data_IF_252720381848
#
_entry.id   IF_252720381848
#
_cell.length_a   1.000
_cell.length_b   1.000
_cell.length_c   1.000
_cell.angle_alpha   90.00
_cell.angle_beta   90.00
_cell.angle_gamma   90.00
#
_symmetry.space_group_name_H-M   'P 1'
#
loop_
_entity.id
_entity.type
_entity.pdbx_description
1 polymer ?
#
# COMPACT_ATOMS: atom_id res chain seq x y z
N UNK A 1 -6.58 -33.65 15.54
CA UNK A 1 -5.26 -32.88 16.17
C UNK A 1 -4.03 -32.42 15.81
N UNK A 2 -3.27 -33.73 15.12
CA UNK A 2 -2.57 -33.92 14.67
C UNK A 2 -2.47 -32.96 13.29
N UNK A 3 -3.66 -33.00 12.47
CA UNK A 3 -3.48 -32.04 11.03
C UNK A 3 -3.59 -30.63 11.32
N UNK A 4 -3.21 -30.22 12.40
CA UNK A 4 -3.24 -28.91 12.04
C UNK A 4 -1.84 -28.27 12.36
N UNK A 5 -1.34 -28.82 13.05
CA UNK A 5 0.18 -28.47 13.43
C UNK A 5 1.24 -28.63 12.17
N UNK A 6 0.80 -29.68 11.50
CA UNK A 6 1.64 -30.03 9.96
C UNK A 6 1.25 -29.06 9.34
N UNK A 7 0.06 -28.63 8.70
CA UNK A 7 -0.58 -28.09 7.60
C UNK A 7 -0.09 -26.77 8.49
N UNK A 8 0.22 -25.95 9.76
CA UNK A 8 0.58 -24.63 10.38
C UNK A 8 2.22 -24.88 9.71
N UNK A 9 2.78 -25.72 9.91
CA UNK A 9 4.46 -25.88 9.70
C UNK A 9 4.34 -25.44 8.37
N UNK A 10 3.98 -26.36 7.45
CA UNK A 10 3.55 -26.58 5.96
C UNK A 10 3.45 -24.71 5.36
N UNK A 11 2.43 -23.95 6.05
CA UNK A 11 2.38 -22.60 5.72
C UNK A 11 3.18 -21.70 5.87
N UNK A 12 3.57 -21.82 7.46
CA UNK A 12 5.24 -21.17 7.53
C UNK A 12 6.23 -21.18 6.70
N UNK A 13 6.57 -22.49 5.80
CA UNK A 13 7.80 -23.05 5.42
C UNK A 13 7.41 -22.11 4.17
N UNK A 14 6.31 -22.34 4.16
CA UNK A 14 5.85 -21.69 2.25
C UNK A 14 6.02 -19.80 2.16
N UNK A 15 5.58 -20.16 3.62
CA UNK A 15 5.58 -18.01 3.34
C UNK A 15 7.14 -17.84 4.01
N UNK A 16 7.68 -18.15 4.61
CA UNK A 16 9.43 -18.31 4.51
C UNK A 16 10.06 -18.65 3.18
N UNK A 17 9.77 -19.27 2.44
CA UNK A 17 10.14 -19.76 0.78
C UNK A 17 9.68 -18.32 0.07
N UNK A 18 8.65 -17.46 -0.06
CA UNK A 18 7.57 -16.67 -0.45
C UNK A 18 8.70 -15.12 0.33
N UNK A 19 9.21 -15.03 1.63
CA UNK A 19 9.76 -14.18 1.95
C UNK A 19 11.27 -13.88 1.52
N UNK A 20 11.96 -15.56 1.28
CA UNK A 20 13.15 -15.46 1.00
C UNK A 20 12.88 -15.53 -0.89
N UNK A 21 12.07 -15.34 -1.56
CA UNK A 21 11.89 -15.20 -2.91
C UNK A 21 11.51 -13.38 -3.10
N UNK A 22 11.64 -12.96 -2.37
CA UNK A 22 11.41 -11.66 -1.81
C UNK A 22 12.84 -10.42 -2.11
N UNK A 23 13.68 -11.49 -1.86
CA UNK A 23 15.23 -11.10 -2.09
C UNK A 23 15.83 -10.97 -3.57
N UNK A 24 15.06 -11.37 -4.46
CA UNK A 24 14.58 -11.33 -5.99
C UNK A 24 14.64 -10.21 -6.54
N UNK A 25 14.13 -9.42 -5.63
CA UNK A 25 13.48 -8.19 -6.29
C UNK A 25 14.18 -6.66 -5.79
N UNK A 26 15.64 -6.87 -5.64
CA UNK A 26 16.75 -5.92 -5.57
C UNK A 26 17.29 -5.70 -6.74
N UNK A 27 17.09 -6.31 -7.70
CA UNK A 27 17.32 -5.63 -9.52
C UNK A 27 16.29 -4.44 -10.00
N UNK A 28 16.82 -3.54 -10.74
CA UNK A 28 15.82 -2.69 -11.25
C UNK A 28 14.43 -3.22 -11.79
N UNK A 29 15.16 -4.05 -12.83
CA UNK A 29 13.31 -4.92 -13.91
C UNK A 29 12.77 -5.41 -12.67
N UNK A 30 13.04 -6.33 -11.84
CA UNK A 30 12.60 -7.26 -10.91
C UNK A 30 11.29 -6.24 -10.23
N UNK A 31 11.87 -5.57 -9.30
CA UNK A 31 11.61 -4.03 -8.68
C UNK A 31 10.27 -3.48 -9.57
N UNK A 32 10.41 -3.20 -10.96
CA UNK A 32 9.74 -2.86 -11.79
C UNK A 32 8.66 -3.62 -11.75
N UNK A 33 8.87 -4.92 -12.41
CA UNK A 33 7.74 -6.14 -12.52
C UNK A 33 6.69 -5.83 -11.58
N UNK A 34 7.27 -5.80 -10.49
CA UNK A 34 6.49 -5.98 -8.92
C UNK A 34 5.68 -4.93 -8.50
N UNK A 35 6.31 -3.81 -8.87
CA UNK A 35 5.64 -2.01 -8.66
C UNK A 35 4.47 -2.23 -9.65
N UNK A 36 4.78 -2.87 -10.78
CA UNK A 36 3.28 -2.57 -12.04
C UNK A 36 2.35 -3.65 -11.52
N UNK A 37 3.04 -4.65 -11.30
CA UNK A 37 1.72 -5.75 -10.73
C UNK A 37 0.83 -5.71 -9.74
N UNK A 38 1.77 -4.94 -8.90
CA UNK A 38 1.55 -4.32 -7.67
C UNK A 38 0.22 -3.28 -7.83
N UNK A 39 0.39 -2.53 -8.78
CA UNK A 39 -0.17 -1.37 -9.02
C UNK A 39 -2.01 -2.27 -9.89
N UNK A 40 -1.50 -2.76 -10.52
CA UNK A 40 -2.87 -3.73 -10.72
C UNK A 40 -3.71 -4.13 -10.24
N UNK A 41 -3.08 -4.50 -8.85
CA UNK A 41 -3.98 -5.55 -7.97
C UNK A 41 -4.41 -4.66 -6.93
N UNK A 42 -5.25 -3.54 -6.89
CA UNK A 42 -5.59 -2.63 -5.71
C UNK A 42 -6.26 -2.97 -4.79
N UNK A 43 -7.25 -4.56 -5.02
CA UNK A 43 -8.17 -5.22 -3.94
C UNK A 43 -7.42 -5.83 -3.25
N UNK A 44 -5.85 -6.21 -3.44
CA UNK A 44 -5.08 -6.81 -2.14
C UNK A 44 -3.99 -5.87 -1.49
N UNK A 45 -3.85 -5.70 -0.56
CA UNK A 45 -2.65 -4.94 0.35
C UNK A 45 -1.56 -5.55 -0.49
N UNK A 46 -0.67 -3.93 -0.27
CA UNK A 46 0.36 -4.38 -1.69
C UNK A 46 1.22 -5.63 -1.10
N UNK A 47 1.08 -6.04 -0.07
CA UNK A 47 2.33 -7.19 0.44
C UNK A 47 1.38 -8.46 -0.17
N UNK A 48 0.40 -8.85 -0.16
CA UNK A 48 -0.34 -9.59 -0.59
C UNK A 48 -0.27 -9.70 -2.09
N UNK A 49 -0.47 -8.41 -2.80
CA UNK A 49 0.30 -8.05 -4.02
C UNK A 49 1.51 -8.56 -4.64
N UNK A 50 2.67 -8.55 -3.61
CA UNK A 50 3.65 -9.49 -3.63
C UNK A 50 3.58 -10.67 -3.85
N UNK A 51 3.28 -11.59 -2.81
CA UNK A 51 2.93 -12.25 -2.79
C UNK A 51 2.34 -13.52 -4.23
N UNK A 52 1.36 -12.89 -4.75
CA UNK A 52 0.64 -13.25 -5.56
C UNK A 52 1.06 -12.75 -7.05
N UNK A 53 2.36 -11.71 -7.12
CA UNK A 53 3.41 -11.32 -8.13
C UNK A 53 4.00 -12.74 -8.02
N UNK A 54 5.12 -13.57 -6.75
CA UNK A 54 6.14 -14.61 -6.61
C UNK A 54 5.25 -15.42 -6.99
N UNK A 55 4.35 -15.98 -6.77
CA UNK A 55 3.38 -17.32 -7.29
C UNK A 55 2.87 -17.12 -8.68
N UNK A 56 2.77 -16.26 -8.97
CA UNK A 56 1.66 -15.61 -10.56
C UNK A 56 2.17 -14.39 -11.61
N UNK A 57 3.19 -14.58 -11.84
CA UNK A 57 3.56 -12.94 -12.01
C UNK A 57 2.56 -12.47 -13.46
N UNK A 58 2.19 -13.13 -14.11
CA UNK A 58 1.35 -12.91 -15.09
C UNK A 58 -0.37 -13.15 -15.20
N UNK A 59 -0.92 -13.22 -13.90
CA UNK A 59 -2.20 -13.03 -13.23
C UNK A 59 -2.71 -11.57 -13.43
N UNK A 60 -4.09 -11.34 -14.18
CA UNK A 60 -4.50 -10.70 -14.50
C UNK A 60 -5.64 -10.22 -13.49
N UNK A 61 -6.35 -11.28 -13.29
CA UNK A 61 -7.91 -10.68 -12.04
C UNK A 61 -7.51 -12.45 -11.18
N UNK A 62 -7.61 -12.13 -10.22
CA UNK A 62 -7.64 -12.83 -9.04
C UNK A 62 -8.60 -12.36 -7.99
N UNK A 63 -9.36 -13.91 -7.62
CA UNK A 63 -10.37 -13.84 -6.45
C UNK A 63 -10.83 -15.22 -5.89
N UNK A 64 -11.06 -15.17 -4.68
CA UNK A 64 -11.52 -16.43 -4.38
C UNK A 64 -12.46 -17.14 -4.88
N UNK A 65 -13.06 -18.62 -5.19
CA UNK A 65 -13.52 -19.32 -5.87
C UNK A 65 -15.07 -18.65 -5.43
N UNK A 66 -15.56 -18.27 -4.05
CA UNK A 66 -16.81 -17.66 -3.52
C UNK A 66 -17.40 -16.27 -4.20
N UNK A 67 -16.03 -15.88 -4.72
CA UNK A 67 -16.42 -14.35 -5.16
C UNK A 67 -16.26 -15.11 -7.01
N UNK A 68 -15.68 -15.75 -7.50
CA UNK A 68 -15.80 -16.30 -8.41
C UNK A 68 -17.54 -16.69 -9.13
N UNK A 69 -18.03 -17.37 -7.94
CA UNK A 69 -19.07 -17.98 -8.17
C UNK A 69 -20.23 -16.85 -8.17
N UNK A 70 -20.48 -15.72 -7.10
CA UNK A 70 -20.40 -14.34 -7.67
C UNK A 70 -20.70 -13.85 -8.46
N UNK A 71 -20.04 -14.05 -9.55
CA UNK A 71 -19.80 -13.43 -10.94
C UNK A 71 -19.82 -14.35 -11.70
N UNK A 72 -20.39 -15.41 -11.25
CA UNK A 72 -20.96 -16.40 -12.68
C UNK A 72 -20.63 -17.87 -13.31
N UNK A 73 -19.04 -17.32 -12.56
CA UNK A 73 -17.52 -18.49 -12.94
C UNK A 73 -17.43 -19.31 -11.52
N UNK A 74 -16.92 -20.45 -12.49
CA UNK A 74 -16.53 -21.26 -11.65
C UNK A 74 -15.01 -21.45 -11.83
N UNK A 75 -14.28 -21.46 -10.66
CA UNK A 75 -12.72 -22.75 -11.13
C UNK A 75 -12.88 -23.88 -11.15
N UNK A 76 -11.78 -24.42 -12.27
CA UNK A 76 -11.74 -25.25 -12.96
C UNK A 76 -11.06 -26.64 -12.11
N UNK A 77 -11.65 -27.82 -11.96
CA UNK A 77 -11.32 -28.47 -11.45
C UNK A 77 -9.48 -28.82 -11.50
N UNK A 78 -9.11 -29.32 -10.35
CA UNK A 78 -7.27 -29.30 -10.14
C UNK A 78 -6.31 -28.00 -10.72
N UNK A 79 -7.66 -26.86 -10.60
CA UNK A 79 -6.71 -25.37 -10.63
C UNK A 79 -5.31 -25.32 -9.53
N UNK A 80 -5.07 -24.70 -9.87
CA UNK A 80 -3.54 -24.35 -8.78
C UNK A 80 -4.08 -23.23 -7.92
N UNK A 81 -4.52 -23.18 -6.94
CA UNK A 81 -4.38 -22.09 -5.89
C UNK A 81 -3.48 -21.30 -5.52
N UNK A 82 -3.50 -20.20 -5.51
CA UNK A 82 -2.76 -19.01 -5.22
C UNK A 82 -3.00 -18.56 -3.81
N UNK A 83 -2.12 -18.04 -2.97
CA UNK A 83 -2.16 -18.22 -1.08
C UNK A 83 -1.83 -16.75 -1.04
N UNK A 84 -2.86 -16.02 -0.23
CA UNK A 84 -2.64 -14.52 0.11
C UNK A 84 -2.99 -14.52 2.17
N UNK A 85 -2.11 -13.84 2.56
CA UNK A 85 -2.59 -13.93 3.99
C UNK A 85 -4.00 -13.20 4.16
N UNK A 86 -4.06 -13.33 5.60
CA UNK A 86 -5.74 -13.61 6.44
C UNK A 86 -5.46 -12.68 7.66
N UNK A 87 -5.73 -11.31 8.32
CA UNK A 87 -5.75 -10.57 9.33
C UNK A 87 -6.11 -11.81 10.57
N UNK A 88 -7.32 -12.70 10.39
CA UNK A 88 -7.97 -13.85 11.23
C UNK A 88 -7.38 -15.02 10.78
N UNK A 89 -6.55 -15.54 10.16
CA UNK A 89 -6.35 -16.61 9.31
C UNK A 89 -4.79 -16.51 9.01
N UNK A 90 -4.70 -18.07 8.96
CA UNK A 90 -3.12 -18.54 8.41
C UNK A 90 -3.37 -17.40 6.93
N UNK A 91 -4.16 -18.44 6.13
CA UNK A 91 -4.09 -18.30 4.70
C UNK A 91 -5.25 -18.15 3.94
N UNK A 92 -5.54 -17.78 3.07
CA UNK A 92 -6.85 -17.65 1.87
C UNK A 92 -6.07 -17.75 0.62
N UNK A 93 -6.72 -18.93 0.28
CA UNK A 93 -6.87 -19.47 -1.56
C UNK A 93 -7.65 -18.52 -2.64
N UNK A 94 -7.14 -18.53 -3.50
CA UNK A 94 -7.77 -17.82 -4.54
C UNK A 94 -6.99 -18.09 -5.79
N UNK A 95 -7.54 -17.51 -7.19
CA UNK A 95 -7.20 -18.31 -8.30
C UNK A 95 -7.78 -17.06 -9.24
N UNK A 96 -6.37 -17.29 -10.03
CA UNK A 96 -6.35 -16.52 -11.74
C UNK A 96 -7.68 -16.66 -12.30
N UNK A 97 -8.45 -15.64 -13.25
CA UNK A 97 -9.14 -15.52 -13.99
C UNK A 97 -8.82 -16.63 -14.80
N UNK A 98 -7.53 -16.86 -15.50
CA UNK A 98 -7.57 -18.13 -16.18
C UNK A 98 -7.70 -19.29 -15.92
N UNK A 99 -7.93 -19.91 -14.42
CA UNK A 99 -8.36 -20.56 -13.86
C UNK A 99 -9.66 -20.65 -13.47
N UNK A 100 -10.45 -20.10 -14.11
CA UNK A 100 -11.74 -20.43 -14.17
C UNK A 100 -12.50 -20.16 -15.36
N UNK A 101 -14.16 -20.95 -15.57
CA UNK A 101 -14.60 -21.27 -16.73
C UNK A 101 -16.28 -20.97 -16.75
N UNK A 102 -17.27 -20.44 -17.30
CA UNK A 102 -18.23 -20.17 -17.06
C UNK A 102 -19.02 -19.06 -17.93
N UNK A 103 -19.52 -18.05 -17.20
CA UNK A 103 -20.42 -16.69 -18.34
C UNK A 103 -19.15 -16.29 -18.78
N UNK A 104 -19.68 -15.17 -19.66
CA UNK A 104 -18.87 -13.85 -19.65
C UNK A 104 -18.70 -13.16 -18.69
N UNK A 105 -17.38 -12.39 -18.03
CA UNK A 105 -16.72 -11.28 -17.06
C UNK A 105 -17.73 -10.80 -17.04
N UNK A 106 -18.47 -10.18 -15.41
CA UNK A 106 -18.93 -9.27 -15.60
C UNK A 106 -18.33 -7.87 -16.60
N UNK A 107 -18.71 -6.99 -16.97
CA UNK A 107 -18.34 -5.65 -17.74
C UNK A 107 -17.10 -5.09 -16.86
N UNK A 108 -17.77 -4.43 -15.78
CA UNK A 108 -17.00 -3.88 -14.37
C UNK A 108 -15.34 -4.69 -14.82
N UNK A 109 -15.41 -6.04 -14.71
CA UNK A 109 -14.56 -6.66 -14.23
C UNK A 109 -13.28 -6.89 -16.10
N UNK A 110 -14.46 -6.94 -16.81
CA UNK A 110 -13.45 -7.20 -18.16
C UNK A 110 -12.48 -5.94 -18.33
N UNK A 111 -13.43 -4.45 -18.18
CA UNK A 111 -12.60 -3.05 -18.35
C UNK A 111 -11.75 -2.61 -17.45
N UNK A 112 -11.83 -3.54 -15.80
CA UNK A 112 -10.50 -3.43 -14.98
C UNK A 112 -9.27 -4.27 -15.76
N UNK A 113 -9.52 -5.45 -16.43
CA UNK A 113 -8.10 -5.96 -17.28
C UNK A 113 -7.78 -5.34 -18.38
N UNK A 114 -9.18 -4.69 -18.84
CA UNK A 114 -8.55 -4.26 -20.12
C UNK A 114 -7.82 -3.01 -20.20
N UNK A 115 -7.71 -1.96 -19.60
CA UNK A 115 -7.54 -0.86 -18.43
C UNK A 115 -7.51 -0.84 -17.35
N UNK A 116 -6.40 -1.45 -16.63
CA UNK A 116 -6.02 -1.37 -15.06
C UNK A 116 -5.17 -0.60 -15.10
N UNK A 117 -4.62 0.74 -16.02
CA UNK A 117 -4.33 2.23 -15.55
C UNK A 117 -5.03 3.17 -15.77
N UNK A 118 -6.24 3.04 -16.09
CA UNK A 118 -7.18 4.12 -16.75
C UNK A 118 -7.23 5.05 -15.49
N UNK A 119 -6.41 6.29 -15.59
CA UNK A 119 -5.66 7.45 -15.20
C UNK A 119 -7.40 8.31 -14.81
N UNK A 120 -8.17 8.26 -13.24
CA UNK A 120 -9.51 8.56 -12.70
C UNK A 120 -8.64 9.92 -12.00
N UNK A 121 -7.83 10.84 -12.54
CA UNK A 121 -7.17 11.67 -11.76
C UNK A 121 -7.52 12.89 -10.42
N UNK A 122 -8.53 12.32 -10.31
CA UNK A 122 -9.43 13.11 -8.78
C UNK A 122 -8.89 12.22 -7.37
N UNK A 123 -8.84 13.00 -6.38
CA UNK A 123 -9.18 12.66 -4.72
C UNK A 123 -9.76 13.17 -4.00
N UNK A 124 -11.05 12.60 -4.01
CA UNK A 124 -12.35 13.06 -3.71
C UNK A 124 -12.61 14.11 -2.40
N UNK A 125 -13.01 14.91 -2.07
CA UNK A 125 -13.02 15.83 -0.67
C UNK A 125 -13.02 14.78 0.67
N UNK A 126 -13.99 14.26 0.66
CA UNK A 126 -14.22 12.99 1.72
C UNK A 126 -13.39 12.25 2.06
N UNK A 127 -12.10 11.77 0.68
CA UNK A 127 -11.50 10.70 1.60
C UNK A 127 -9.89 11.24 2.20
N UNK A 128 -9.72 12.76 1.06
CA UNK A 128 -8.52 13.93 1.64
C UNK A 128 -8.87 13.86 2.76
N UNK A 129 -10.07 14.72 3.31
CA UNK A 129 -10.67 15.31 5.36
C UNK A 129 -10.18 14.25 5.35
N UNK A 130 -10.99 12.82 5.23
CA UNK A 130 -10.51 11.67 6.97
C UNK A 130 -9.13 11.12 6.27
N UNK A 131 -8.12 11.40 5.35
CA UNK A 131 -6.77 11.14 5.71
C UNK A 131 -6.14 12.30 6.49
N UNK A 132 -6.79 13.71 6.54
CA UNK A 132 -6.18 14.59 7.13
C UNK A 132 -6.68 14.68 8.89
N UNK A 133 -7.50 13.67 8.81
CA UNK A 133 -8.24 13.59 10.20
C UNK A 133 -7.33 12.34 10.74
N UNK A 134 -7.24 11.22 10.30
CA UNK A 134 -6.33 10.23 10.65
C UNK A 134 -4.81 10.51 10.69
N UNK A 135 -4.55 11.66 10.34
CA UNK A 135 -3.01 11.94 10.34
C UNK A 135 -2.68 12.93 11.73
N UNK A 136 -3.85 13.82 11.64
CA UNK A 136 -4.01 14.43 13.52
C UNK A 136 -4.24 14.21 14.48
N UNK A 137 -5.15 12.58 14.30
CA UNK A 137 -5.08 11.78 15.44
C UNK A 137 -4.23 10.77 16.07
N UNK A 138 -3.07 10.76 14.92
CA UNK A 138 -1.50 10.06 14.67
C UNK A 138 -0.78 10.82 15.50
N UNK A 139 -1.47 12.07 16.06
CA UNK A 139 -0.47 13.52 15.96
C UNK A 139 0.47 13.68 14.89
N UNK A 140 0.31 13.59 13.46
CA UNK A 140 0.67 14.10 12.85
C UNK A 140 0.24 15.09 11.99
N UNK A 141 0.59 16.50 12.08
CA UNK A 141 -0.21 17.86 11.75
C UNK A 141 0.11 18.10 10.01
N UNK A 142 -0.82 17.90 9.53
CA UNK A 142 -0.87 18.27 8.15
C UNK A 142 -1.33 19.55 7.86
N UNK A 143 -0.18 20.32 7.39
CA UNK A 143 -0.42 21.98 6.91
C UNK A 143 -0.04 22.31 5.58
N UNK A 144 -0.91 23.42 4.88
CA UNK A 144 -0.07 23.75 3.75
C UNK A 144 0.49 25.38 3.96
N UNK A 145 1.38 25.04 3.30
CA UNK A 145 2.54 26.63 3.17
C UNK A 145 2.87 26.85 1.86
N UNK A 146 3.09 28.29 1.34
CA UNK A 146 3.92 28.64 0.51
C UNK A 146 4.96 28.46 0.36
N UNK A 147 5.28 26.94 -0.37
CA UNK A 147 7.32 26.89 -0.39
C UNK A 147 7.58 27.19 -1.75
N UNK A 148 9.16 26.99 -2.02
CA UNK A 148 9.95 27.03 -3.00
C UNK A 148 8.93 25.97 -3.94
N UNK A 149 9.27 26.87 -5.60
CA UNK A 149 9.03 25.90 -6.75
C UNK A 149 8.75 24.29 -6.48
N UNK A 150 10.63 24.40 -6.07
CA UNK A 150 11.13 23.27 -6.60
C UNK A 150 10.79 22.43 -4.97
N UNK A 151 10.05 22.77 -4.12
CA UNK A 151 9.78 21.40 -3.01
C UNK A 151 7.87 21.54 -2.93
N UNK A 152 8.14 20.21 -3.44
CA UNK A 152 6.15 20.08 -2.74
C UNK A 152 6.18 19.75 -1.25
N UNK A 153 6.72 18.97 -0.86
CA UNK A 153 6.58 19.42 0.93
C UNK A 153 7.61 18.72 1.50
N UNK A 154 7.69 18.81 2.85
CA UNK A 154 8.54 18.03 3.83
C UNK A 154 8.44 17.45 4.72
N UNK A 155 8.39 16.96 5.75
CA UNK A 155 8.31 16.33 7.08
C UNK A 155 9.32 16.58 8.55
N UNK A 156 9.13 16.57 9.45
CA UNK A 156 10.03 16.99 10.72
C UNK A 156 9.36 16.73 11.89
N UNK A 157 9.55 16.47 12.72
CA UNK A 157 10.06 16.38 14.04
C UNK A 157 9.53 17.41 15.14
N UNK A 158 8.22 17.89 15.33
CA UNK A 158 7.88 19.27 15.91
C UNK A 158 7.93 18.68 17.10
N UNK A 159 8.19 20.39 18.06
CA UNK A 159 8.38 20.62 19.67
C UNK A 159 7.64 20.03 20.54
N UNK A 160 6.57 19.33 20.27
CA UNK A 160 5.45 19.11 21.58
C UNK A 160 5.23 17.62 21.05
N UNK A 161 5.96 16.45 20.44
CA UNK A 161 6.36 15.20 20.57
C UNK A 161 4.75 14.57 19.66
N UNK A 162 5.42 15.35 18.13
CA UNK A 162 4.43 15.02 16.81
C UNK A 162 5.33 15.71 15.69
N UNK A 163 4.62 14.87 14.82
CA UNK A 163 5.35 15.38 13.21
C UNK A 163 4.61 16.54 12.42
N UNK A 164 5.29 17.23 12.35
CA UNK A 164 4.56 18.11 11.21
C UNK A 164 5.37 18.04 9.79
N UNK A 165 4.02 18.00 9.26
CA UNK A 165 3.97 17.78 7.89
C UNK A 165 3.35 18.73 6.72
N UNK A 166 4.10 19.26 6.10
CA UNK A 166 4.04 20.59 4.90
C UNK A 166 3.81 20.43 3.83
N UNK A 167 2.74 20.64 3.23
CA UNK A 167 2.41 20.45 1.76
C UNK A 167 2.40 21.98 1.09
N UNK A 168 3.08 22.08 -0.06
CA UNK A 168 2.94 22.98 -0.81
C UNK A 168 1.86 23.51 -1.38
N UNK A 169 1.30 24.26 -0.75
CA UNK A 169 -0.30 25.47 -1.15
C UNK A 169 -0.54 25.11 -2.87
N UNK A 170 0.69 26.02 -3.71
CA UNK A 170 0.48 25.87 -4.89
C UNK A 170 0.57 25.13 -5.67
N UNK A 171 0.31 23.34 -5.44
CA UNK A 171 0.20 22.07 -6.31
C UNK A 171 -1.38 21.91 -6.41
N UNK A 172 -1.85 21.52 -6.85
CA UNK A 172 -3.03 21.13 -7.24
C UNK A 172 -3.73 19.63 -6.38
N UNK A 173 -4.66 19.11 -5.99
CA UNK A 173 -4.78 18.01 -4.98
C UNK A 173 -4.16 16.97 -4.97
N UNK A 174 -4.25 16.48 -6.80
CA UNK A 174 -3.33 15.24 -6.92
C UNK A 174 -1.87 15.25 -6.02
N UNK A 175 -1.32 16.33 -6.67
CA UNK A 175 0.57 16.08 -6.50
C UNK A 175 0.64 16.49 -5.14
N UNK A 176 -0.62 17.08 -4.39
CA UNK A 176 -0.57 17.23 -2.78
C UNK A 176 -1.08 15.77 -2.23
N UNK A 177 -1.55 14.91 -2.45
CA UNK A 177 -2.25 14.23 -2.40
C UNK A 177 -0.92 12.73 -2.39
N UNK A 178 -0.31 12.71 -3.45
CA UNK A 178 1.31 12.18 -4.06
C UNK A 178 2.14 12.33 -3.01
N UNK A 179 2.76 13.55 -2.61
CA UNK A 179 3.56 14.51 -1.78
C UNK A 179 3.35 13.94 -0.22
N UNK A 180 2.15 13.90 0.11
CA UNK A 180 1.39 13.05 1.20
C UNK A 180 1.92 12.30 1.59
N UNK A 181 1.64 11.29 0.62
CA UNK A 181 2.18 9.87 0.57
C UNK A 181 3.37 9.40 0.32
N UNK A 182 4.08 10.78 -0.20
CA UNK A 182 6.44 10.22 -0.07
C UNK A 182 6.22 10.72 1.53
N UNK A 183 5.85 11.89 2.43
CA UNK A 183 5.83 12.53 3.28
C UNK A 183 5.46 11.60 4.62
N UNK A 184 4.31 11.00 4.20
CA UNK A 184 3.73 9.64 5.27
C UNK A 184 4.88 8.06 5.01
N UNK A 185 5.45 7.93 3.61
CA UNK A 185 6.10 7.03 3.49
C UNK A 185 7.29 7.23 3.91
N UNK A 186 7.94 8.82 4.46
CA UNK A 186 9.05 8.66 5.30
C UNK A 186 8.90 8.10 6.87
N UNK A 187 7.74 8.63 7.14
CA UNK A 187 7.12 8.18 8.62
C UNK A 187 7.46 7.01 9.14
N UNK A 188 6.01 6.40 7.84
CA UNK A 188 5.99 4.95 8.11
C UNK A 188 7.33 4.05 7.81
N UNK A 189 8.29 4.40 7.21
CA UNK A 189 9.90 3.62 6.96
C UNK A 189 10.49 3.82 8.10
N UNK A 190 10.20 4.84 8.82
CA UNK A 190 11.31 4.77 10.10
C UNK A 190 11.96 5.99 9.90
N UNK A 191 12.17 7.14 8.95
CA UNK A 191 13.45 7.97 8.65
C UNK A 191 13.68 8.99 9.11
N UNK A 192 12.75 9.39 9.72
CA UNK A 192 12.50 10.60 10.91
C UNK A 192 12.68 10.02 12.51
N UNK A 193 12.65 8.45 12.56
CA UNK A 193 13.04 8.13 13.93
C UNK A 193 11.75 7.29 14.47
N UNK A 194 11.50 7.66 15.86
CA UNK A 194 10.17 7.31 16.25
C UNK A 194 10.20 7.70 17.63
N UNK A 195 8.77 8.24 17.84
CA UNK A 195 8.29 9.02 19.00
C UNK A 195 7.66 7.83 20.04
N UNK A 196 7.77 8.12 21.49
CA UNK A 196 6.83 7.13 21.99
C UNK A 196 5.66 6.92 21.17
N UNK A 197 5.50 5.60 21.44
CA UNK A 197 4.28 4.90 21.03
C UNK A 197 3.55 4.57 19.49
N UNK A 198 4.67 5.29 18.56
CA UNK A 198 4.34 4.99 17.40
C UNK A 198 4.79 3.78 16.50
N UNK A 199 4.01 3.12 15.69
CA UNK A 199 4.22 1.79 15.49
C UNK A 199 5.19 1.62 14.79
N UNK A 200 5.84 2.46 14.11
CA UNK A 200 7.13 1.95 13.04
C UNK A 200 8.29 1.50 13.92
N UNK A 201 9.02 1.66 13.26
CA UNK A 201 10.82 1.13 13.38
C UNK A 201 11.54 2.38 13.21
N UNK A 202 12.53 2.50 14.23
CA UNK A 202 13.51 3.42 14.34
C UNK A 202 14.31 3.32 13.07
N UNK A 203 14.70 3.75 12.21
CA UNK A 203 15.69 4.03 10.47
C UNK A 203 16.08 5.07 10.36
N UNK A 204 16.01 6.04 11.43
CA UNK A 204 16.95 7.35 11.28
C UNK A 204 18.64 7.30 10.75
N UNK A 205 18.77 6.18 10.82
CA UNK A 205 20.20 5.98 10.32
C UNK A 205 20.58 5.63 9.08
N UNK A 206 19.44 5.37 7.58
CA UNK A 206 19.35 5.22 6.71
C UNK A 206 20.21 6.25 5.81
N UNK A 207 21.27 6.16 4.89
CA UNK A 207 21.47 7.15 3.94
C UNK A 207 20.45 7.63 2.97
N UNK A 208 20.67 9.23 2.78
CA UNK A 208 19.78 9.60 2.09
C UNK A 208 18.80 9.08 1.18
N UNK A 209 19.82 8.76 0.32
CA UNK A 209 19.47 7.84 -1.42
C UNK A 209 18.65 6.80 -0.93
N UNK A 210 18.44 5.73 -0.02
CA UNK A 210 17.54 4.45 0.46
C UNK A 210 16.61 4.99 1.19
N UNK A 211 16.75 6.24 1.74
CA UNK A 211 15.39 7.11 2.35
C UNK A 211 14.30 7.59 1.51
N UNK A 212 14.81 7.99 0.18
CA UNK A 212 14.56 8.94 -0.94
C UNK A 212 13.56 7.70 -1.49
N UNK A 213 14.46 6.65 -2.32
CA UNK A 213 14.06 5.63 -2.74
C UNK A 213 12.80 4.93 -1.95
N UNK A 214 12.73 4.68 -1.21
CA UNK A 214 11.66 3.67 -0.17
C UNK A 214 10.35 4.72 -0.01
N UNK A 215 10.69 6.15 0.52
CA UNK A 215 9.36 6.95 0.58
C UNK A 215 8.90 7.17 -1.07
N UNK A 216 9.41 7.39 -2.39
CA UNK A 216 9.18 7.32 -3.53
C UNK A 216 8.30 6.08 -3.94
N UNK A 217 8.80 4.94 -4.10
CA UNK A 217 8.46 3.48 -4.08
C UNK A 217 6.80 3.68 -3.29
N UNK A 218 6.72 4.19 -2.04
CA UNK A 218 5.68 4.18 -1.32
C UNK A 218 4.50 5.28 -1.98
N UNK A 219 4.99 6.09 -2.28
CA UNK A 219 4.12 7.61 -2.93
C UNK A 219 3.79 6.78 -4.10
N UNK A 220 4.62 6.17 -5.21
CA UNK A 220 4.22 5.45 -6.30
C UNK A 220 3.06 4.52 -6.17
N UNK A 221 3.27 3.76 -5.27
CA UNK A 221 2.27 2.62 -4.86
C UNK A 221 1.29 3.11 -4.80
N UNK A 222 1.01 3.74 -3.81
CA UNK A 222 -0.38 4.43 -3.02
C UNK A 222 -0.89 5.30 -4.22
N UNK A 223 -0.14 6.05 -5.02
CA UNK A 223 -1.10 6.81 -5.81
C UNK A 223 -1.44 5.74 -7.09
N UNK A 224 -0.75 5.34 -7.43
CA UNK A 224 -0.71 4.01 -8.89
C UNK A 224 -2.07 3.31 -8.68
N UNK A 225 -2.35 2.84 -7.58
CA UNK A 225 -3.12 1.72 -7.01
C UNK A 225 -4.45 2.56 -7.08
N UNK A 226 -4.15 3.67 -7.15
CA UNK A 226 -5.72 4.74 -7.04
C UNK A 226 -5.73 5.58 -8.36
N UNK A 227 -5.26 5.36 -9.50
CA UNK A 227 -4.90 5.46 -10.64
C UNK A 227 -4.66 6.91 -11.01
N UNK A 228 -3.82 7.30 -9.87
CA UNK A 228 -3.64 8.61 -10.16
C UNK A 228 -2.33 8.86 -10.65
N UNK A 229 -2.17 10.03 -12.04
CA UNK A 229 -1.06 10.07 -12.98
C UNK A 229 -0.47 10.80 -11.87
N UNK A 230 1.35 10.63 -11.74
CA UNK A 230 1.65 11.70 -10.76
C UNK A 230 3.37 11.86 -10.86
N UNK A 231 4.23 12.86 -10.83
CA UNK A 231 5.63 12.63 -10.88
C UNK A 231 6.04 11.56 -9.99
N UNK A 232 5.53 11.36 -9.13
CA UNK A 232 6.43 9.61 -8.77
C UNK A 232 6.84 8.80 -9.46
N UNK A 233 5.91 8.71 -10.33
CA UNK A 233 6.39 7.34 -11.66
C UNK A 233 7.32 7.84 -12.63
N UNK A 234 8.02 9.07 -12.73
CA UNK A 234 9.02 9.35 -13.24
C UNK A 234 10.14 9.16 -12.35
N UNK A 235 10.03 9.83 -10.98
CA UNK A 235 11.04 9.74 -10.10
C UNK A 235 11.59 8.03 -10.25
N UNK A 236 10.62 7.49 -9.88
CA UNK A 236 10.60 5.94 -9.52
C UNK A 236 11.34 5.10 -10.87
N UNK A 237 11.26 5.59 -12.25
CA UNK A 237 11.71 5.32 -13.85
C UNK A 237 12.75 5.73 -13.61
N UNK A 238 13.18 6.69 -12.40
CA UNK A 238 14.90 7.27 -12.98
C UNK A 238 15.59 5.68 -11.67
N UNK A 239 15.10 5.54 -10.74
CA UNK A 239 15.80 4.47 -10.11
C UNK A 239 16.01 2.84 -10.18
N UNK A 240 14.69 3.11 -11.39
CA UNK A 240 13.97 1.61 -12.31
C UNK A 240 14.54 1.36 -13.53
N UNK A 241 15.22 2.67 -13.79
CA UNK A 241 16.07 2.41 -15.52
C UNK A 241 16.91 0.90 -15.49
N UNK A 242 17.15 0.30 -16.70
CA UNK A 242 18.17 -0.94 -16.92
C UNK A 242 19.48 -0.01 -16.70
N UNK A 243 20.12 -1.02 -15.78
CA UNK A 243 21.57 -0.64 -15.49
C UNK A 243 22.30 0.53 -14.45
N UNK A 244 21.14 1.28 -13.81
CA UNK A 244 21.18 1.88 -12.72
C UNK A 244 21.28 1.17 -11.52
N UNK A 245 22.43 0.83 -10.12
CA UNK A 245 22.74 0.90 -9.07
C UNK A 245 21.21 1.30 -8.51
N UNK A 246 20.47 0.55 -7.65
CA UNK A 246 19.69 0.94 -6.82
C UNK A 246 20.28 0.91 -5.50
N UNK A 247 20.24 2.19 -4.35
CA UNK A 247 20.46 2.13 -3.41
C UNK A 247 19.90 0.65 -2.53
N UNK A 248 20.22 0.36 -1.09
CA UNK A 248 19.95 -0.22 0.07
C UNK A 248 18.52 -0.20 0.24
N UNK A 249 17.87 -0.86 -0.11
CA UNK A 249 16.40 -0.60 0.33
C UNK A 249 15.88 -1.88 1.19
N UNK A 250 14.62 -1.67 1.74
CA UNK A 250 13.43 -2.57 2.39
C UNK A 250 12.20 -2.47 1.48
N UNK A 251 11.94 -3.46 0.95
CA UNK A 251 11.06 -4.13 0.42
C UNK A 251 10.06 -4.24 1.33
N UNK A 252 10.02 -4.78 2.38
CA UNK A 252 9.20 -5.36 3.50
C UNK A 252 8.55 -3.47 3.97
N UNK A 253 9.43 -2.70 4.48
CA UNK A 253 9.25 -1.43 4.97
C UNK A 253 8.11 -0.89 4.16
N UNK A 254 8.69 -0.40 2.41
CA UNK A 254 7.77 -0.25 1.25
C UNK A 254 6.58 -0.60 1.78
N UNK A 255 6.16 -1.79 1.60
CA UNK A 255 5.05 -2.36 1.09
C UNK A 255 4.31 -2.17 2.59
N UNK A 256 4.82 -2.62 3.58
CA UNK A 256 3.95 -1.81 4.87
C UNK A 256 3.35 -0.59 5.27
N UNK A 257 4.55 0.11 4.99
CA UNK A 257 4.19 1.75 4.63
C UNK A 257 3.06 1.82 3.62
N UNK A 258 3.09 1.74 2.16
CA UNK A 258 1.68 1.94 1.45
C UNK A 258 0.58 1.06 1.72
N UNK A 259 1.02 -0.11 2.82
CA UNK A 259 -0.37 -0.32 3.28
C UNK A 259 -1.19 -0.10 4.31
N UNK A 260 -0.27 0.46 5.16
CA UNK A 260 -0.76 1.55 6.19
C UNK A 260 -1.50 2.84 5.67
N UNK A 261 -0.86 3.44 4.77
CA UNK A 261 -1.41 4.84 4.05
C UNK A 261 -2.63 3.80 3.04
N UNK A 262 -2.69 3.06 2.80
CA UNK A 262 -4.04 2.77 2.00
C UNK A 262 -5.12 2.67 3.16
N UNK A 263 -4.68 1.84 4.56
CA UNK A 263 -6.08 1.81 5.24
C UNK A 263 -6.19 3.05 5.84
N UNK A 264 -5.61 3.60 5.96
CA UNK A 264 -5.93 5.21 6.11
C UNK A 264 -6.48 5.85 5.31
N UNK A 265 -6.25 6.43 3.64
CA UNK A 265 -7.49 6.64 2.75
C UNK A 265 -8.29 5.50 2.86
N UNK A 266 -8.69 4.45 3.14
CA UNK A 266 -10.08 4.14 3.49
C UNK A 266 -10.63 4.29 4.42
N UNK A 267 -10.01 4.97 5.44
CA UNK A 267 -10.95 6.13 6.46
C UNK A 267 -10.34 4.93 7.78
N UNK A 268 -9.56 3.87 7.51
CA UNK A 268 -9.32 3.07 8.86
C UNK A 268 -7.85 3.81 9.52
N UNK A 269 -7.63 3.26 10.71
CA UNK A 269 -6.09 3.59 11.25
C UNK A 269 -5.20 2.28 10.95
N UNK A 270 -3.75 2.03 10.56
CA UNK A 270 -3.34 1.02 10.35
C UNK A 270 -3.41 0.05 11.22
N UNK A 271 -3.36 -1.18 10.94
CA UNK A 271 -3.76 -2.03 11.38
C UNK A 271 -2.48 -2.24 13.14
N UNK A 272 -1.44 -2.07 12.98
CA UNK A 272 -0.53 -1.77 14.34
C UNK A 272 -1.13 -0.68 14.81
N UNK A 273 -1.54 0.30 14.36
CA UNK A 273 -2.03 1.64 15.26
C UNK A 273 -3.38 1.16 16.26
N UNK A 274 -4.18 0.64 15.35
CA UNK A 274 -5.53 -0.43 15.89
C UNK A 274 -5.40 -0.83 17.33
N UNK A 275 -4.19 -1.67 16.40
CA UNK A 275 -3.97 -2.66 17.87
C UNK A 275 -3.71 -2.04 19.39
N UNK A 276 -2.59 -1.06 19.03
CA UNK A 276 -2.51 -0.29 20.34
C UNK A 276 -3.27 0.41 20.60
N UNK A 277 -4.32 0.67 19.62
CA UNK A 277 -5.34 1.74 20.60
C UNK A 277 -6.14 0.71 21.47
N UNK A 278 -6.72 -0.32 20.68
CA UNK A 278 -7.38 -1.08 21.72
C UNK A 278 -6.74 -1.45 22.87
N UNK A 279 -5.35 -1.91 23.33
CA UNK A 279 -4.64 -1.89 23.96
C UNK A 279 -4.53 -1.13 25.21
N UNK A 280 -5.00 0.50 24.32
CA UNK A 280 -5.01 1.66 25.45
C UNK A 280 -6.18 1.85 25.79
N UNK A 281 -7.08 0.93 25.20
CA UNK A 281 -8.44 1.91 25.91
C UNK A 281 -9.25 2.57 25.45
N UNK A 282 -8.81 3.40 23.90
CA UNK A 282 -9.08 4.28 23.02
C UNK A 282 -9.92 3.94 22.73
N UNK A 283 -11.50 4.85 22.02
CA UNK A 283 -12.49 4.46 21.41
C UNK A 283 -12.05 4.69 20.12
N UNK A 284 -13.23 4.51 19.15
CA UNK A 284 -12.96 4.71 17.76
C UNK A 284 -13.05 6.41 17.81
N UNK A 285 -12.49 7.23 16.58
CA UNK A 285 -12.91 8.23 16.43
C UNK A 285 -14.32 8.86 16.35
N UNK A 286 -14.96 9.28 16.96
CA UNK A 286 -16.48 9.81 17.12
C UNK A 286 -16.47 10.27 15.51
N UNK A 287 -17.28 9.54 14.70
CA UNK A 287 -18.34 10.50 13.41
C UNK A 287 -18.58 12.08 14.04
N UNK A 288 -18.14 12.63 13.71
CA UNK A 288 -18.75 14.32 13.95
C UNK A 288 -19.99 13.93 13.11
N UNK A 289 -20.74 14.20 13.23
CA UNK A 289 -22.44 14.34 12.21
C UNK A 289 -22.24 15.53 11.88
N UNK A 290 -22.26 15.69 10.54
CA UNK A 290 -22.32 16.30 9.16
C UNK A 290 -23.38 17.04 9.76
N UNK A 291 -23.76 18.73 10.05
CA UNK A 291 -25.17 18.93 10.35
C UNK A 291 -25.94 18.66 9.07
N UNK A 292 -26.88 18.66 9.25
CA UNK A 292 -27.91 18.38 8.36
C UNK A 292 -28.29 19.77 7.50
N UNK A 293 -28.48 19.99 6.05
CA UNK A 293 -28.60 21.38 5.69
C UNK A 293 -29.80 21.56 6.33
N UNK A 294 -30.66 22.81 6.63
CA UNK A 294 -31.68 23.22 6.77
C UNK A 294 -32.29 23.66 5.71
#
# INVERSE_FOLDING_TARGET
MLTNDKEREEAKSAVNELIESALAYHTPERLRELMEFASRMPRYAPYNAMLLHIQHPKARYIASAKEWAEMGLKVKPGARPLVVLQIMGPVRFVFDVAETYGNALPQGVQAEMEDPFHAAGEVPNHVWNRLLDLCAAMRIRVAQAVLHVDLAGYVQQGPLGQYDLFLNASHDRPVQFATLAHELGHLFCGHLGRLENDFWENRSDQVKATREMEAEAVAYLVASRRKLVTASSKYLSGYLSPGTALPSFSLEHILKAAGAIEEMVGGKFPAKERARRKKAGESKPRRKAVPKPI
#
